data_IF_042922500127
#
_entry.id   IF_042922500127
#
_cell.length_a   1.000
_cell.length_b   1.000
_cell.length_c   1.000
_cell.angle_alpha   90.00
_cell.angle_beta   90.00
_cell.angle_gamma   90.00
#
_symmetry.space_group_name_H-M   'P 1'
#
loop_
_entity.id
_entity.type
_entity.pdbx_description
1 polymer ?
#
# COMPACT_ATOMS: atom_id res chain seq x y z
N UNK A 1 16.75 76.19 0.81
CA UNK A 1 17.27 77.11 0.36
C UNK A 1 18.78 76.46 -0.09
N UNK A 2 17.83 76.42 -1.69
CA UNK A 2 19.22 76.61 -2.98
C UNK A 2 20.24 76.41 -3.16
N UNK A 3 21.19 75.78 -3.90
CA UNK A 3 21.25 76.49 -5.22
C UNK A 3 21.35 74.90 -6.38
N UNK A 4 20.60 75.50 -7.25
CA UNK A 4 21.17 74.88 -8.54
C UNK A 4 22.67 74.84 -9.19
N UNK A 5 23.44 74.20 -9.86
CA UNK A 5 23.18 74.21 -10.90
C UNK A 5 24.18 73.16 -11.79
N UNK A 6 23.73 72.84 -13.44
CA UNK A 6 23.90 72.73 -14.83
C UNK A 6 25.76 71.97 -15.22
N UNK A 7 26.23 71.36 -16.13
CA UNK A 7 25.98 71.14 -17.33
C UNK A 7 26.80 70.09 -18.25
N UNK A 8 26.69 69.10 -19.30
CA UNK A 8 27.14 69.12 -20.61
C UNK A 8 28.13 67.73 -20.39
N UNK A 9 28.36 66.72 -20.75
CA UNK A 9 28.11 67.03 -22.66
C UNK A 9 28.27 65.43 -23.31
N UNK A 10 27.75 64.97 -24.20
CA UNK A 10 27.61 63.81 -25.17
C UNK A 10 29.15 63.23 -25.75
N UNK A 11 28.99 62.42 -26.16
CA UNK A 11 29.47 61.16 -27.33
C UNK A 11 29.00 59.53 -27.15
N UNK A 12 28.49 59.01 -27.74
CA UNK A 12 28.76 58.67 -28.98
C UNK A 12 29.78 57.18 -29.20
N UNK A 13 29.12 56.27 -29.38
CA UNK A 13 29.84 54.96 -29.72
C UNK A 13 29.00 53.50 -29.79
N UNK A 14 28.41 53.83 -31.22
CA UNK A 14 28.47 52.62 -31.95
C UNK A 14 28.03 51.34 -31.31
N UNK A 15 26.93 50.71 -31.48
CA UNK A 15 26.10 49.56 -31.41
C UNK A 15 26.64 48.45 -33.06
N UNK A 16 27.16 47.45 -32.18
CA UNK A 16 27.60 46.06 -33.52
C UNK A 16 26.72 44.92 -32.79
N UNK A 17 26.39 43.97 -33.74
CA UNK A 17 25.39 42.56 -32.94
C UNK A 17 26.63 41.59 -32.72
N UNK A 18 26.43 41.37 -31.12
CA UNK A 18 27.29 40.20 -30.83
C UNK A 18 26.56 38.74 -31.11
N UNK A 19 27.47 38.61 -32.03
CA UNK A 19 26.59 37.20 -32.42
C UNK A 19 27.27 35.93 -31.12
N UNK A 20 25.82 35.09 -30.92
CA UNK A 20 25.63 34.21 -29.98
C UNK A 20 26.82 33.51 -29.62
N UNK A 21 27.23 33.37 -28.34
CA UNK A 21 28.81 32.52 -28.03
C UNK A 21 28.42 31.29 -27.66
N UNK A 22 29.24 30.44 -28.43
CA UNK A 22 29.57 28.68 -28.12
C UNK A 22 28.25 28.06 -27.25
N UNK A 23 28.69 28.87 -25.90
CA UNK A 23 28.40 28.45 -24.21
C UNK A 23 26.58 28.49 -24.83
N UNK A 24 26.21 29.10 -25.32
CA UNK A 24 24.16 29.06 -25.46
C UNK A 24 23.85 28.09 -26.24
N UNK A 25 24.65 27.65 -27.30
CA UNK A 25 24.17 26.24 -28.07
C UNK A 25 24.15 25.02 -27.60
N UNK A 26 25.39 24.62 -26.69
CA UNK A 26 26.16 23.81 -25.72
C UNK A 26 24.51 23.32 -24.72
N UNK A 27 24.17 24.60 -24.27
CA UNK A 27 22.87 24.60 -23.15
C UNK A 27 21.69 24.59 -24.03
N UNK A 28 21.88 24.76 -24.89
CA UNK A 28 20.16 24.68 -25.73
C UNK A 28 20.32 23.05 -26.25
N UNK A 29 21.25 22.72 -26.66
CA UNK A 29 21.25 20.98 -27.12
C UNK A 29 21.40 19.90 -26.04
N UNK A 30 21.65 20.12 -24.98
CA UNK A 30 21.59 19.87 -23.53
C UNK A 30 20.05 19.86 -23.03
N UNK A 31 19.41 21.03 -23.09
CA UNK A 31 18.50 20.87 -22.83
C UNK A 31 17.82 20.04 -23.59
N UNK A 32 17.60 20.60 -25.17
CA UNK A 32 17.33 19.57 -26.42
C UNK A 32 16.69 18.09 -25.42
N UNK A 33 18.41 17.17 -25.65
CA UNK A 33 18.89 16.26 -25.53
C UNK A 33 18.10 15.46 -23.81
N UNK A 34 17.74 16.29 -23.10
CA UNK A 34 17.31 16.00 -21.33
C UNK A 34 15.35 15.93 -21.77
N UNK A 35 15.16 17.13 -23.03
CA UNK A 35 13.74 16.54 -23.65
C UNK A 35 13.07 15.42 -24.09
N UNK A 36 14.33 14.45 -24.74
CA UNK A 36 14.07 13.51 -25.16
C UNK A 36 14.23 12.06 -24.01
N UNK A 37 14.69 12.03 -22.91
CA UNK A 37 14.41 11.56 -22.18
C UNK A 37 13.24 10.92 -21.12
N UNK A 38 11.99 11.51 -21.50
CA UNK A 38 10.86 12.04 -20.46
C UNK A 38 9.81 11.68 -21.03
N UNK A 39 10.12 11.47 -22.04
CA UNK A 39 8.56 11.14 -23.35
C UNK A 39 8.27 9.21 -22.93
N UNK A 40 8.95 8.61 -22.18
CA UNK A 40 8.19 6.87 -22.43
C UNK A 40 7.83 7.01 -20.97
N UNK A 41 7.48 8.13 -20.33
CA UNK A 41 6.41 7.84 -18.93
C UNK A 41 5.28 8.57 -18.55
N UNK A 42 4.57 8.78 -19.87
CA UNK A 42 3.04 9.25 -20.53
C UNK A 42 1.97 8.12 -19.76
N UNK A 43 1.19 8.32 -18.98
CA UNK A 43 0.17 7.18 -18.61
C UNK A 43 -0.53 7.49 -19.76
N UNK A 44 -0.73 6.58 -20.15
CA UNK A 44 -1.49 6.08 -22.04
C UNK A 44 -3.22 5.78 -21.29
N UNK A 45 -4.03 5.27 -22.21
CA UNK A 45 -5.53 5.24 -21.57
C UNK A 45 -5.47 3.64 -21.19
N UNK A 46 -4.82 2.32 -21.83
CA UNK A 46 -4.10 1.68 -21.27
C UNK A 46 -3.97 1.52 -19.32
N UNK A 47 -3.31 2.63 -19.09
CA UNK A 47 -3.40 2.72 -17.51
C UNK A 47 -4.50 3.26 -16.95
N UNK A 48 -4.96 4.30 -17.93
CA UNK A 48 -6.37 4.89 -17.06
C UNK A 48 -7.72 3.91 -16.83
N UNK A 49 -7.24 2.91 -17.96
CA UNK A 49 -8.28 1.31 -18.22
C UNK A 49 -8.30 0.72 -16.71
N UNK A 50 -6.79 0.20 -16.48
CA UNK A 50 -6.36 -0.28 -15.32
C UNK A 50 -6.64 0.29 -14.11
N UNK A 51 -6.42 1.76 -14.26
CA UNK A 51 -7.21 2.27 -12.88
C UNK A 51 -8.33 2.13 -12.59
N UNK A 52 -9.02 2.52 -13.89
CA UNK A 52 -10.76 2.65 -13.57
C UNK A 52 -11.56 0.82 -13.06
N UNK A 53 -10.82 -0.07 -13.44
CA UNK A 53 -10.63 -1.37 -12.87
C UNK A 53 -10.46 -1.65 -11.32
N UNK A 54 -9.11 -0.85 -11.08
CA UNK A 54 -8.94 -0.76 -9.64
C UNK A 54 -9.57 -0.30 -8.30
N UNK A 55 -10.02 0.56 -9.01
CA UNK A 55 -11.30 1.29 -8.57
C UNK A 55 -12.68 0.91 -8.19
N UNK A 56 -12.91 -0.05 -9.06
CA UNK A 56 -14.25 -0.50 -8.82
C UNK A 56 -14.23 -2.12 -8.28
N UNK A 57 -13.04 -2.62 -8.32
CA UNK A 57 -12.72 -4.33 -7.88
C UNK A 57 -12.30 -3.85 -6.05
N UNK A 58 -11.67 -2.77 -6.20
CA UNK A 58 -11.21 -2.63 -4.49
C UNK A 58 -9.28 -3.15 -3.76
N UNK A 59 -9.88 -4.48 -4.39
CA UNK A 59 -8.91 -5.52 -4.35
C UNK A 59 -8.51 -6.46 -5.22
N UNK A 60 -7.52 -6.74 -6.11
CA UNK A 60 -6.88 -7.70 -6.88
C UNK A 60 -5.99 -8.71 -6.61
N UNK A 61 -5.84 -10.45 -6.80
CA UNK A 61 -4.97 -10.59 -6.82
C UNK A 61 -3.47 -10.59 -7.59
N UNK A 62 -2.84 -11.03 -7.50
CA UNK A 62 -1.76 -11.30 -9.01
C UNK A 62 -1.59 -11.64 -10.38
N UNK A 63 -2.63 -12.88 -9.81
CA UNK A 63 -2.92 -12.71 -11.15
C UNK A 63 -3.99 -12.41 -12.17
N UNK A 64 -5.03 -12.08 -11.43
CA UNK A 64 -5.77 -10.95 -11.87
C UNK A 64 -5.37 -9.14 -12.16
N UNK A 65 -4.81 -9.48 -11.37
CA UNK A 65 -3.96 -8.28 -11.85
C UNK A 65 -2.57 -8.25 -13.56
N UNK A 66 -2.11 -9.30 -13.72
CA UNK A 66 -1.47 -10.10 -14.39
C UNK A 66 -2.47 -9.95 -15.75
N UNK A 67 -3.86 -10.39 -15.41
CA UNK A 67 -4.55 -10.43 -17.06
C UNK A 67 -5.34 -9.15 -16.95
N UNK A 68 -5.02 -8.80 -16.04
CA UNK A 68 -5.98 -7.37 -16.57
C UNK A 68 -4.29 -6.50 -17.16
N UNK A 69 -3.68 -6.49 -16.81
CA UNK A 69 -2.56 -5.63 -17.33
C UNK A 69 -2.46 -6.12 -19.14
N UNK A 70 -2.70 -7.09 -19.34
CA UNK A 70 -2.78 -8.16 -20.82
C UNK A 70 -3.82 -7.21 -21.86
N UNK A 71 -5.04 -7.42 -20.61
CA UNK A 71 -6.36 -7.11 -21.23
C UNK A 71 -6.18 -5.57 -21.84
N UNK A 72 -5.45 -4.38 -20.46
CA UNK A 72 -5.53 -3.66 -20.84
C UNK A 72 -4.21 -3.06 -22.17
N UNK A 73 -3.51 -3.97 -21.97
CA UNK A 73 -2.44 -3.40 -23.35
C UNK A 73 -3.13 -3.75 -24.97
N UNK A 74 -3.82 -4.81 -25.36
CA UNK A 74 -4.32 -5.40 -25.92
C UNK A 74 -5.47 -4.46 -26.47
N UNK A 75 -6.47 -4.00 -25.80
CA UNK A 75 -7.33 -3.07 -25.84
C UNK A 75 -6.79 -1.74 -26.08
N UNK A 76 -5.92 -1.46 -26.29
CA UNK A 76 -5.27 -0.21 -26.38
C UNK A 76 -4.06 -0.13 -27.38
N UNK A 77 -3.68 -1.18 -27.60
CA UNK A 77 -2.67 -1.44 -29.25
C UNK A 77 -1.34 -1.06 -28.30
N UNK A 78 -1.18 -1.20 -26.95
CA UNK A 78 0.20 -0.74 -26.09
C UNK A 78 1.07 -1.49 -26.00
N UNK A 79 2.66 -2.08 -26.28
CA UNK A 79 3.85 -2.72 -26.03
C UNK A 79 3.15 -3.83 -24.69
N UNK A 80 2.51 -4.81 -24.70
CA UNK A 80 2.68 -6.10 -23.58
C UNK A 80 3.85 -6.46 -23.08
N UNK A 81 4.75 -6.57 -21.89
CA UNK A 81 5.55 -7.43 -21.47
C UNK A 81 5.12 -8.27 -20.36
N UNK A 82 4.90 -9.27 -20.50
CA UNK A 82 4.44 -10.66 -18.98
C UNK A 82 5.22 -9.76 -18.23
N UNK A 83 6.80 -9.59 -18.03
CA UNK A 83 7.22 -9.14 -16.80
C UNK A 83 7.48 -7.44 -16.33
N UNK A 84 6.60 -6.94 -17.10
CA UNK A 84 6.73 -5.35 -16.74
C UNK A 84 5.77 -4.68 -16.07
N UNK A 85 4.97 -5.59 -15.38
CA UNK A 85 3.43 -5.04 -14.39
C UNK A 85 4.27 -4.32 -13.36
N UNK A 86 5.30 -4.06 -12.86
CA UNK A 86 5.47 -3.48 -12.08
C UNK A 86 6.04 -2.02 -12.61
N UNK A 87 6.74 -1.85 -13.37
CA UNK A 87 7.30 -0.77 -14.61
C UNK A 87 5.60 -0.59 -14.58
N UNK A 88 4.74 -0.86 -15.38
CA UNK A 88 3.27 -0.12 -15.56
C UNK A 88 2.67 0.55 -14.23
N UNK A 89 2.83 -0.20 -12.66
CA UNK A 89 2.36 0.51 -12.15
C UNK A 89 2.84 1.42 -11.56
N UNK A 90 4.35 1.36 -11.78
CA UNK A 90 5.17 2.82 -11.16
C UNK A 90 4.48 3.75 -12.05
N UNK A 91 5.06 3.47 -13.28
CA UNK A 91 4.25 4.67 -13.96
C UNK A 91 2.61 5.47 -13.73
N UNK A 92 1.63 4.36 -13.13
CA UNK A 92 0.63 5.18 -12.97
C UNK A 92 0.85 5.55 -11.46
N UNK A 93 1.33 5.09 -10.70
CA UNK A 93 1.82 5.64 -9.28
C UNK A 93 2.73 7.06 -9.40
N UNK A 94 3.55 7.37 -10.58
CA UNK A 94 4.06 8.61 -10.84
C UNK A 94 2.93 9.28 -10.80
N UNK A 95 1.69 9.44 -11.07
CA UNK A 95 0.85 10.30 -11.63
C UNK A 95 -0.38 10.49 -10.69
N UNK A 96 -0.38 9.34 -9.73
CA UNK A 96 -0.77 8.94 -8.57
C UNK A 96 -0.63 10.04 -7.39
N UNK A 97 0.68 10.09 -7.39
CA UNK A 97 1.28 10.63 -6.31
C UNK A 97 0.99 12.09 -5.97
N UNK A 98 0.81 13.17 -6.70
CA UNK A 98 0.38 14.74 -6.53
C UNK A 98 -1.24 14.69 -5.47
N UNK A 99 -2.12 13.52 -5.88
CA UNK A 99 -3.41 13.06 -5.18
C UNK A 99 -2.89 12.14 -3.94
N UNK A 100 -1.76 12.11 -3.23
CA UNK A 100 -1.53 11.50 -2.37
C UNK A 100 -2.08 9.73 -2.78
N UNK A 101 -2.28 9.29 -3.82
CA UNK A 101 -2.72 8.19 -4.12
C UNK A 101 -1.60 7.08 -4.55
N UNK A 102 -2.04 5.62 -4.72
CA UNK A 102 -0.89 4.53 -5.26
C UNK A 102 -1.52 3.64 -4.85
N UNK A 103 -1.32 2.78 -5.76
CA UNK A 103 -1.21 1.38 -6.07
C UNK A 103 -0.32 0.54 -5.61
N UNK A 104 -0.69 -0.33 -4.27
CA UNK A 104 0.54 -1.00 -3.34
C UNK A 104 0.13 -2.08 -3.59
N UNK A 105 1.07 -3.25 -3.52
CA UNK A 105 1.20 -4.65 -3.65
C UNK A 105 1.16 -5.05 -1.74
N UNK A 106 0.59 -5.90 -1.33
CA UNK A 106 0.69 -6.37 -0.02
C UNK A 106 0.01 -8.25 -0.62
N UNK A 107 0.59 -9.03 0.96
CA UNK A 107 1.07 -10.13 0.31
C UNK A 107 -0.20 -10.53 1.94
N UNK A 108 -1.05 -12.10 1.58
CA UNK A 108 -2.02 -12.45 2.52
C UNK A 108 -1.34 -13.02 3.81
N UNK A 109 -1.59 -13.03 4.87
CA UNK A 109 -1.24 -13.48 5.94
C UNK A 109 -1.61 -15.01 5.76
N UNK A 110 -2.47 -14.88 5.42
CA UNK A 110 -3.21 -16.38 5.90
C UNK A 110 -2.76 -17.78 4.31
N UNK A 111 -2.56 -17.20 3.51
CA UNK A 111 -2.24 -17.90 2.12
C UNK A 111 -1.03 -17.39 1.58
N UNK A 112 -0.77 -16.55 1.41
CA UNK A 112 0.81 -15.85 1.14
C UNK A 112 0.76 -15.31 -0.18
N UNK A 113 -0.33 -15.33 -0.91
CA UNK A 113 -0.61 -14.90 -2.12
C UNK A 113 -0.57 -13.19 -2.00
N UNK A 114 -0.12 -12.79 -3.33
CA UNK A 114 0.29 -11.08 -3.52
C UNK A 114 -1.49 -10.70 -4.41
N UNK A 115 -1.52 -9.32 -3.53
CA UNK A 115 -2.95 -8.60 -3.63
C UNK A 115 -2.52 -6.94 -4.35
N UNK A 116 -3.40 -6.56 -5.14
CA UNK A 116 -3.17 -5.02 -5.29
C UNK A 116 -4.22 -4.09 -4.83
N UNK A 117 -4.30 -3.08 -4.35
CA UNK A 117 -5.45 -2.25 -3.98
C UNK A 117 -4.94 -0.81 -4.49
N UNK A 118 -5.39 0.14 -4.64
CA UNK A 118 -5.27 1.37 -5.08
C UNK A 118 -5.89 2.21 -3.12
N UNK A 119 -4.34 2.51 -2.78
CA UNK A 119 -4.41 3.22 -1.63
C UNK A 119 -4.34 4.65 -1.67
N UNK A 120 -4.97 5.06 -0.28
CA UNK A 120 -4.72 6.91 -0.19
C UNK A 120 -4.01 7.02 1.08
N UNK A 121 -2.80 7.73 1.02
CA UNK A 121 -1.48 7.73 2.01
C UNK A 121 -1.40 9.37 3.03
N UNK A 122 -2.62 9.90 2.13
CA UNK A 122 -2.87 11.59 3.28
C UNK A 122 -4.02 10.67 4.22
N UNK A 123 -4.98 9.86 3.83
CA UNK A 123 -5.69 9.67 5.04
C UNK A 123 -5.31 8.70 6.17
N UNK A 124 -5.01 9.63 7.36
CA UNK A 124 -4.87 8.89 8.47
C UNK A 124 -6.13 8.76 9.29
N UNK A 125 -7.46 8.32 8.77
CA UNK A 125 -8.60 8.11 9.27
C UNK A 125 -8.99 7.01 8.90
N UNK A 126 -10.33 6.57 9.35
CA UNK A 126 -11.06 5.85 8.85
C UNK A 126 -12.14 5.99 7.93
N UNK A 127 -11.96 7.25 6.95
CA UNK A 127 -12.70 8.33 6.20
C UNK A 127 -12.99 7.66 5.02
N UNK A 128 -12.21 6.74 4.39
CA UNK A 128 -12.86 5.89 2.79
C UNK A 128 -13.83 5.29 3.69
N UNK A 129 -14.41 4.60 5.01
CA UNK A 129 -15.33 3.71 5.36
C UNK A 129 -16.79 4.99 5.48
N UNK A 130 -16.45 5.95 6.02
CA UNK A 130 -17.02 6.94 6.61
C UNK A 130 -18.16 7.44 5.89
N UNK A 131 -18.11 7.21 4.40
CA UNK A 131 -19.14 7.30 3.10
C UNK A 131 -20.48 5.90 3.52
N UNK A 132 -19.52 5.02 4.26
CA UNK A 132 -20.48 3.42 3.77
C UNK A 132 -20.98 3.31 4.93
N UNK A 133 -20.73 3.68 6.22
CA UNK A 133 -20.64 3.31 7.50
C UNK A 133 -21.10 4.61 8.68
N UNK A 134 -21.98 4.25 9.29
CA UNK A 134 -22.08 5.46 10.54
C UNK A 134 -21.58 5.35 11.60
N UNK A 135 -21.33 6.39 12.01
CA UNK A 135 -20.25 6.53 13.60
C UNK A 135 -20.43 5.55 14.33
N UNK A 136 -21.29 5.10 15.15
CA UNK A 136 -21.27 3.67 15.52
C UNK A 136 -20.51 2.90 14.82
N UNK A 137 -21.36 2.73 13.97
CA UNK A 137 -20.22 1.00 12.99
C UNK A 137 -19.07 1.43 13.05
N UNK A 138 -18.19 2.99 12.54
CA UNK A 138 -16.84 2.74 12.86
C UNK A 138 -16.39 2.78 13.76
N UNK A 139 -16.96 3.22 14.85
CA UNK A 139 -16.56 3.31 16.22
C UNK A 139 -16.38 1.62 16.42
N UNK A 140 -17.30 0.80 16.12
CA UNK A 140 -16.98 -0.71 16.77
C UNK A 140 -16.02 -1.63 15.95
N UNK A 141 -15.78 -0.67 14.25
CA UNK A 141 -14.67 -1.23 13.93
C UNK A 141 -13.19 -0.76 14.33
N UNK A 142 -13.30 0.80 14.79
CA UNK A 142 -11.96 1.05 16.13
C UNK A 142 -12.21 0.00 16.81
N UNK A 143 -12.99 -0.49 17.80
CA UNK A 143 -12.62 -1.02 18.73
C UNK A 143 -12.20 -2.12 18.16
N UNK A 144 -12.48 -2.59 17.23
CA UNK A 144 -12.36 -4.23 16.84
C UNK A 144 -11.33 -4.47 16.18
N UNK A 145 -10.34 -3.10 15.74
CA UNK A 145 -9.03 -3.24 15.59
C UNK A 145 -7.92 -3.09 16.94
N UNK A 146 -8.76 -2.49 17.40
CA UNK A 146 -7.90 -2.47 19.13
C UNK A 146 -7.60 -3.62 19.58
N UNK A 147 -8.62 -4.43 19.27
CA UNK A 147 -8.28 -6.23 20.22
C UNK A 147 -7.50 -6.69 19.43
N UNK A 148 -7.70 -6.70 18.11
CA UNK A 148 -6.72 -7.23 16.73
C UNK A 148 -5.46 -6.89 16.49
N UNK A 149 -5.23 -5.64 16.79
CA UNK A 149 -3.65 -5.27 17.12
C UNK A 149 -2.78 -5.40 18.05
N UNK A 150 -3.56 -5.19 19.31
CA UNK A 150 -3.28 -5.13 20.63
C UNK A 150 -3.11 -7.10 20.87
N UNK A 151 -3.77 -8.01 19.93
CA UNK A 151 -3.51 -9.04 20.13
C UNK A 151 -2.29 -10.33 20.00
N UNK A 152 -1.79 -11.00 20.70
CA UNK A 152 -0.48 -11.74 20.79
C UNK A 152 -0.82 -12.41 19.11
N UNK A 153 -1.64 -13.24 18.64
CA UNK A 153 -2.24 -13.89 17.51
C UNK A 153 -3.03 -12.88 15.96
N UNK A 154 -2.94 -11.24 16.51
CA UNK A 154 -3.55 -10.67 15.56
C UNK A 154 -4.78 -11.30 15.23
N UNK A 155 -5.79 -11.55 16.21
CA UNK A 155 -7.11 -11.86 16.13
C UNK A 155 -8.23 -11.59 17.23
N UNK A 156 -9.61 -10.80 16.94
CA UNK A 156 -10.37 -10.63 18.17
C UNK A 156 -11.56 -12.08 18.53
N UNK A 157 -12.16 -12.23 19.51
CA UNK A 157 -13.30 -13.48 18.99
C UNK A 157 -14.45 -12.38 19.15
N UNK A 158 -15.43 -13.08 18.52
CA UNK A 158 -16.67 -12.38 18.44
C UNK A 158 -17.33 -12.12 19.90
N UNK A 159 -16.69 -12.64 20.66
CA UNK A 159 -17.33 -12.63 22.53
C UNK A 159 -16.33 -11.06 23.09
N UNK A 160 -15.40 -10.66 22.37
CA UNK A 160 -14.69 -9.65 23.03
C UNK A 160 -15.41 -8.66 22.21
N UNK A 161 -15.12 -8.80 21.08
CA UNK A 161 -15.78 -7.90 20.26
C UNK A 161 -17.69 -7.16 20.60
N UNK A 162 -17.97 -8.40 20.78
CA UNK A 162 -19.48 -7.77 21.34
C UNK A 162 -19.60 -6.95 22.51
N UNK A 163 -18.47 -7.91 23.65
CA UNK A 163 -18.55 -7.27 25.19
C UNK A 163 -17.81 -5.32 24.67
N UNK A 164 -17.09 -5.04 23.83
CA UNK A 164 -17.08 -3.87 23.42
C UNK A 164 -17.60 -2.65 23.03
N UNK A 165 -18.73 -3.13 22.81
CA UNK A 165 -19.97 -2.22 22.63
C UNK A 165 -20.75 -1.37 23.93
N UNK A 166 -20.24 -2.23 25.09
CA UNK A 166 -20.38 -1.13 26.28
C UNK A 166 -19.99 -0.36 26.63
N UNK A 167 -18.72 -0.31 25.98
CA UNK A 167 -17.74 0.81 26.17
C UNK A 167 -17.86 1.86 24.67
N UNK A 168 -18.90 1.39 23.81
CA UNK A 168 -18.75 2.95 22.99
C UNK A 168 -19.38 4.26 23.60
N UNK A 169 -18.92 5.41 23.11
CA UNK A 169 -19.04 6.75 22.82
C UNK A 169 -20.54 7.11 23.02
N UNK A 170 -20.62 6.75 21.19
CA UNK A 170 -21.71 7.02 20.78
C UNK A 170 -22.88 6.34 20.81
N UNK A 171 -23.91 5.52 20.22
CA UNK A 171 -24.82 5.01 20.60
C UNK A 171 -24.16 3.14 20.45
N UNK A 172 -24.70 2.72 21.92
CA UNK A 172 -24.85 1.60 22.06
C UNK A 172 -25.17 0.54 20.90
N UNK A 173 -24.37 -0.45 20.69
CA UNK A 173 -25.54 -1.93 19.78
C UNK A 173 -26.01 -2.78 20.40
N UNK A 174 -27.08 -3.35 19.91
CA UNK A 174 -27.55 -4.66 20.32
C UNK A 174 -26.35 -5.42 19.99
N UNK A 175 -26.81 -6.52 20.50
CA UNK A 175 -26.06 -7.40 19.83
C UNK A 175 -25.88 -8.26 18.60
N UNK A 176 -27.89 -8.67 18.08
CA UNK A 176 -27.81 -8.78 16.39
C UNK A 176 -26.98 -7.91 16.30
N UNK A 177 -27.48 -6.69 16.23
CA UNK A 177 -26.91 -5.25 15.40
C UNK A 177 -25.30 -5.52 15.14
N UNK A 178 -24.95 -5.70 16.43
CA UNK A 178 -23.19 -6.25 15.92
C UNK A 178 -22.55 -6.93 14.92
N UNK A 179 -23.47 -8.40 15.25
CA UNK A 179 -23.05 -9.91 14.77
C UNK A 179 -23.65 -9.56 12.85
N UNK A 180 -24.53 -8.60 12.85
CA UNK A 180 -24.93 -8.18 11.46
C UNK A 180 -23.88 -7.11 10.76
N UNK A 181 -23.36 -6.47 11.95
CA UNK A 181 -22.28 -5.35 11.27
C UNK A 181 -21.18 -6.07 10.88
N UNK A 182 -20.96 -6.85 12.00
CA UNK A 182 -19.43 -7.81 11.50
C UNK A 182 -19.23 -8.83 10.58
N UNK A 183 -20.65 -9.16 10.11
CA UNK A 183 -21.17 -9.94 8.64
C UNK A 183 -20.79 -8.87 7.73
N UNK A 184 -21.73 -7.92 7.69
CA UNK A 184 -21.14 -6.46 6.99
C UNK A 184 -19.98 -6.65 6.70
N UNK A 185 -18.65 -6.30 7.70
CA UNK A 185 -17.71 -6.15 7.12
C UNK A 185 -16.83 -7.03 6.81
N UNK A 186 -16.93 -8.49 7.02
CA UNK A 186 -16.67 -9.59 6.30
C UNK A 186 -16.91 -9.55 4.59
N UNK A 187 -18.44 -9.20 4.41
CA UNK A 187 -18.43 -9.09 2.87
C UNK A 187 -17.81 -8.22 2.34
N UNK A 188 -17.87 -7.33 2.90
CA UNK A 188 -17.03 -5.95 2.27
C UNK A 188 -15.52 -5.79 2.12
N UNK A 189 -14.98 -7.37 2.77
CA UNK A 189 -13.72 -6.90 2.87
C UNK A 189 -13.10 -6.31 3.81
N UNK A 190 -13.56 -5.67 5.07
CA UNK A 190 -12.32 -5.42 6.11
C UNK A 190 -12.26 -6.54 7.10
N UNK A 191 -13.13 -7.43 7.35
CA UNK A 191 -12.20 -8.16 8.20
C UNK A 191 -12.61 -9.53 7.35
N UNK A 192 -11.77 -10.34 8.42
CA UNK A 192 -12.22 -11.80 7.95
C UNK A 192 -12.48 -12.76 9.17
N UNK A 193 -13.65 -13.90 9.06
CA UNK A 193 -13.97 -14.64 10.16
C UNK A 193 -13.37 -15.80 9.83
N UNK A 194 -13.11 -16.51 10.81
CA UNK A 194 -12.64 -18.02 10.71
C UNK A 194 -13.23 -18.63 12.57
N UNK A 195 -14.33 -19.19 12.56
CA UNK A 195 -14.93 -19.82 13.56
C UNK A 195 -15.00 -19.05 14.79
N UNK A 196 -15.46 -18.02 14.51
CA UNK A 196 -15.80 -17.21 15.78
C UNK A 196 -14.87 -16.29 16.03
N UNK A 197 -13.71 -16.34 15.15
CA UNK A 197 -12.28 -15.35 15.49
C UNK A 197 -12.60 -14.19 14.01
N UNK A 198 -12.39 -13.05 14.59
CA UNK A 198 -11.91 -12.09 13.31
C UNK A 198 -10.43 -11.51 13.11
N UNK A 199 -10.23 -11.37 11.93
CA UNK A 199 -8.64 -10.76 11.96
C UNK A 199 -8.91 -9.13 10.66
N UNK A 200 -8.12 -8.84 10.17
CA UNK A 200 -7.89 -7.49 9.48
C UNK A 200 -7.65 -8.43 8.16
N UNK A 201 -8.52 -8.42 6.99
CA UNK A 201 -8.83 -8.69 6.07
C UNK A 201 -7.29 -8.21 5.23
N UNK A 202 -6.77 -8.84 4.11
CA UNK A 202 -5.68 -8.98 3.23
C UNK A 202 -5.85 -7.09 2.45
N UNK A 203 -7.09 -6.92 2.23
CA UNK A 203 -7.32 -5.70 1.81
C UNK A 203 -7.62 -4.54 2.59
N UNK A 204 -8.14 -4.53 3.69
CA UNK A 204 -8.02 -3.99 5.03
C UNK A 204 -6.95 -3.83 5.55
N UNK A 205 -5.35 -4.76 5.72
CA UNK A 205 -4.01 -4.43 5.86
C UNK A 205 -3.46 -3.37 5.02
N UNK A 206 -3.87 -3.29 3.35
CA UNK A 206 -3.14 -2.36 2.26
C UNK A 206 -3.44 -1.64 2.44
N UNK A 207 -4.91 -0.92 2.77
CA UNK A 207 -5.30 0.29 2.54
C UNK A 207 -5.26 0.89 3.75
N UNK A 208 -5.10 0.74 5.04
CA UNK A 208 -5.18 1.50 6.07
C UNK A 208 -4.17 0.94 6.59
N UNK A 209 -2.85 0.31 6.29
CA UNK A 209 -1.32 0.62 6.61
C UNK A 209 -0.70 2.14 7.12
N UNK A 210 -0.97 3.16 6.25
CA UNK A 210 -1.06 4.50 6.86
C UNK A 210 -1.55 4.70 7.98
N UNK A 211 -2.57 4.38 8.29
CA UNK A 211 -3.27 4.79 9.41
C UNK A 211 -2.60 3.58 10.71
N UNK A 212 -2.74 2.76 10.25
CA UNK A 212 -2.49 1.80 11.65
C UNK A 212 -1.05 1.78 12.13
N UNK A 213 -0.14 1.99 11.19
CA UNK A 213 1.24 2.03 11.90
C UNK A 213 1.90 3.88 12.56
N UNK A 214 0.63 4.97 12.27
CA UNK A 214 0.25 6.19 12.83
C UNK A 214 0.11 5.76 14.54
N UNK A 215 -1.16 5.41 14.25
CA UNK A 215 -2.14 4.92 15.38
C UNK A 215 -2.03 4.10 16.50
N UNK A 216 -0.95 2.89 15.91
CA UNK A 216 -0.80 1.65 16.82
C UNK A 216 0.85 1.27 16.73
N UNK A 217 1.36 2.44 16.98
CA UNK A 217 2.68 2.56 16.59
C UNK A 217 3.57 1.57 17.50
N UNK A 218 3.21 1.65 18.65
CA UNK A 218 3.97 0.54 19.40
C UNK A 218 3.37 -0.70 19.96
N UNK A 219 2.45 -1.16 19.36
CA UNK A 219 1.66 -2.26 18.85
C UNK A 219 2.18 -2.85 17.67
N UNK A 220 2.44 -2.41 16.60
CA UNK A 220 2.32 -3.14 15.38
C UNK A 220 3.51 -3.77 14.92
N UNK A 221 3.42 -5.14 15.07
CA UNK A 221 4.69 -5.91 14.41
C UNK A 221 4.82 -5.61 13.14
N UNK A 222 6.19 -5.73 12.98
CA UNK A 222 6.88 -5.20 11.55
C UNK A 222 7.76 -7.21 11.13
N UNK A 223 7.34 -7.15 9.87
CA UNK A 223 7.86 -8.74 9.63
C UNK A 223 9.18 -7.93 8.93
N UNK A 224 10.47 -9.04 9.60
CA UNK A 224 11.96 -9.17 9.27
C UNK A 224 12.24 -9.03 8.13
N UNK A 225 11.58 -10.05 7.15
CA UNK A 225 11.43 -10.40 5.97
C UNK A 225 10.99 -9.36 4.72
N UNK A 226 9.33 -9.10 4.94
CA UNK A 226 8.92 -8.02 3.84
C UNK A 226 8.85 -6.79 4.30
N UNK A 227 9.08 -6.57 5.19
CA UNK A 227 8.87 -5.08 6.09
C UNK A 227 7.95 -4.84 6.57
N UNK A 228 6.37 -5.00 6.10
CA UNK A 228 4.88 -4.99 6.18
C UNK A 228 4.83 -5.34 7.80
N UNK A 229 3.44 -4.46 8.51
CA UNK A 229 3.08 -5.04 9.51
C UNK A 229 2.65 -6.49 8.66
N UNK A 230 2.75 -7.19 10.45
CA UNK A 230 2.34 -8.68 10.46
C UNK A 230 1.54 -8.59 11.80
N UNK A 231 0.29 -8.66 11.46
CA UNK A 231 -0.92 -9.51 12.01
C UNK A 231 -0.01 -10.96 13.10
N UNK A 232 -0.46 -11.97 11.93
CA UNK A 232 -0.25 -13.39 12.58
C UNK A 232 1.66 -13.69 11.83
N UNK A 233 2.15 -14.00 12.73
CA UNK A 233 3.28 -14.04 12.67
C UNK A 233 3.95 -14.87 13.82
N UNK A 234 5.43 -15.47 13.12
CA UNK A 234 5.89 -16.47 14.61
C UNK A 234 7.50 -15.04 14.81
N UNK A 235 7.70 -15.81 15.92
CA UNK A 235 8.39 -14.42 16.99
C UNK A 235 9.75 -15.13 17.58
N UNK A 236 11.05 -14.68 16.78
CA UNK A 236 12.06 -15.46 17.85
C UNK A 236 12.09 -15.65 19.06
N UNK A 237 12.51 -16.45 19.73
CA UNK A 237 12.19 -16.74 21.26
C UNK A 237 13.94 -16.32 21.80
N UNK A 238 14.53 -16.31 20.42
CA UNK A 238 15.52 -15.48 21.98
C UNK A 238 15.14 -14.14 22.41
N UNK A 239 15.99 -14.13 23.53
CA UNK A 239 15.33 -12.90 23.97
C UNK A 239 15.89 -11.31 24.17
N UNK A 240 16.82 -11.46 23.41
CA UNK A 240 17.90 -10.47 23.02
C UNK A 240 17.63 -10.51 21.41
N UNK A 241 16.53 -11.04 20.77
CA UNK A 241 16.24 -10.72 19.41
C UNK A 241 14.97 -10.72 18.89
N UNK A 242 14.47 -11.29 19.15
CA UNK A 242 12.55 -11.05 19.19
C UNK A 242 12.03 -10.54 17.89
N UNK A 243 12.92 -10.89 16.56
CA UNK A 243 11.96 -10.50 15.28
C UNK A 243 10.78 -11.53 15.10
N UNK A 244 9.86 -10.83 14.29
CA UNK A 244 8.85 -10.87 13.45
C UNK A 244 8.88 -11.38 12.34
N UNK A 245 8.11 -12.54 11.95
CA UNK A 245 8.15 -12.85 10.40
C UNK A 245 6.82 -13.48 10.15
N UNK A 246 6.02 -13.01 9.49
CA UNK A 246 4.60 -13.24 8.74
C UNK A 246 4.84 -14.87 8.67
N UNK A 247 3.79 -15.51 9.22
CA UNK A 247 3.93 -17.32 8.63
C UNK A 247 4.18 -17.68 6.98
N UNK A 248 3.50 -16.97 5.57
CA UNK A 248 3.75 -17.15 4.54
C UNK A 248 5.65 -16.83 4.15
N UNK A 249 6.24 -15.92 4.89
CA UNK A 249 7.91 -15.46 4.79
C UNK A 249 8.38 -16.61 5.30
N UNK A 250 7.79 -16.76 6.74
CA UNK A 250 8.78 -18.04 7.21
C UNK A 250 9.01 -19.12 6.48
N UNK A 251 7.85 -19.35 5.33
CA UNK A 251 7.18 -20.69 4.77
C UNK A 251 8.29 -20.41 3.74
N UNK A 252 8.42 -19.29 3.57
CA UNK A 252 9.77 -19.15 1.87
C UNK A 252 10.56 -18.92 2.14
N UNK A 253 11.16 -18.63 3.07
CA UNK A 253 12.50 -18.57 4.35
C UNK A 253 13.19 -19.44 3.89
N UNK A 254 12.18 -20.71 4.94
CA UNK A 254 12.83 -21.62 5.30
C UNK A 254 12.89 -22.88 4.54
N UNK A 255 12.16 -22.36 3.52
CA UNK A 255 11.77 -23.82 2.36
C UNK A 255 13.26 -24.83 2.03
N UNK A 256 13.06 -25.94 2.22
CA UNK A 256 14.19 -27.00 2.09
C UNK A 256 15.17 -27.12 3.38
N UNK A 257 15.38 -26.09 4.08
CA UNK A 257 16.26 -25.93 4.68
C UNK A 257 15.96 -27.00 6.19
N UNK A 258 16.87 -27.83 6.86
CA UNK A 258 16.48 -29.16 7.50
C UNK A 258 16.66 -28.44 9.08
N UNK A 259 17.85 -27.93 9.26
CA UNK A 259 18.02 -27.04 10.47
C UNK A 259 17.86 -25.17 10.38
N UNK A 260 16.16 -25.15 10.43
CA UNK A 260 15.88 -23.50 10.26
C UNK A 260 16.71 -22.60 11.76
N UNK A 261 17.20 -21.54 11.19
CA UNK A 261 18.48 -20.56 11.98
C UNK A 261 17.37 -19.41 11.57
N UNK A 262 17.12 -18.47 12.60
CA UNK A 262 16.60 -17.01 12.78
C UNK A 262 17.74 -16.60 11.99
N UNK A 263 16.92 -15.34 10.56
CA UNK A 263 17.90 -14.45 10.17
C UNK A 263 18.68 -13.30 10.62
N UNK A 264 18.42 -13.07 11.69
CA UNK A 264 19.21 -11.85 12.84
C UNK A 264 20.19 -12.34 13.87
N UNK A 265 19.83 -13.30 14.20
CA UNK A 265 20.62 -13.83 15.58
C UNK A 265 21.54 -15.03 15.51
N UNK A 266 20.86 -15.94 14.34
CA UNK A 266 21.67 -17.37 14.41
C UNK A 266 20.98 -18.42 14.89
N UNK A 267 20.11 -18.35 15.98
CA UNK A 267 19.63 -19.24 16.68
C UNK A 267 18.57 -20.27 15.94
N UNK A 268 18.80 -21.30 16.29
CA UNK A 268 17.49 -22.29 16.28
C UNK A 268 16.32 -22.23 15.75
N UNK A 269 15.61 -21.93 14.76
CA UNK A 269 13.98 -21.76 14.66
C UNK A 269 13.10 -22.53 15.50
N UNK A 270 12.17 -22.16 16.53
CA UNK A 270 11.81 -23.58 17.29
C UNK A 270 9.85 -23.92 16.89
N UNK A 271 9.82 -22.99 16.07
CA UNK A 271 8.55 -22.84 15.38
C UNK A 271 8.09 -24.02 14.32
N UNK A 272 7.31 -24.40 14.56
CA UNK A 272 6.87 -25.70 13.07
C UNK A 272 7.14 -24.61 11.59
N UNK A 273 7.72 -24.83 10.18
CA UNK A 273 7.49 -23.86 9.54
C UNK A 273 6.09 -24.27 8.61
N UNK A 274 5.40 -23.57 8.38
CA UNK A 274 4.26 -23.35 7.74
C UNK A 274 4.72 -23.86 6.22
N UNK A 275 3.37 -24.88 6.16
CA UNK A 275 3.01 -25.34 4.53
C UNK A 275 2.73 -24.07 3.90
N UNK A 276 3.16 -23.40 2.55
CA UNK A 276 3.17 -22.38 1.60
C UNK A 276 1.76 -22.98 0.64
N UNK A 277 0.63 -23.22 1.19
CA UNK A 277 -0.84 -23.05 0.53
C UNK A 277 -0.13 -22.75 -0.97
N UNK A 278 -0.25 -23.79 -1.49
CA UNK A 278 -0.40 -23.24 -3.48
C UNK A 278 -1.51 -23.08 -3.85
N UNK A 279 -1.88 -21.77 -4.08
CA UNK A 279 -3.19 -21.51 -5.36
C UNK A 279 -3.68 -22.81 -5.82
N UNK A 280 -4.77 -23.18 -5.81
CA UNK A 280 -5.62 -24.06 -6.39
C UNK A 280 -5.78 -23.65 -7.92
N UNK A 281 -4.60 -24.18 -8.87
CA UNK A 281 -5.09 -23.61 -10.06
C UNK A 281 -7.02 -24.55 -10.83
N UNK A 282 -8.23 -23.46 -10.18
CA UNK A 282 -9.45 -23.48 -10.45
C UNK A 282 -8.95 -24.48 -12.32
N UNK A 283 -8.88 -25.72 -12.50
CA UNK A 283 -8.73 -26.74 -13.89
C UNK A 283 -10.46 -25.87 -14.19
N UNK A 284 -10.38 -25.23 -15.02
CA UNK A 284 -12.14 -24.52 -15.83
C UNK A 284 -11.78 -26.05 -16.56
N UNK A 285 -13.31 -26.99 -15.59
CA UNK A 285 -14.13 -27.69 -16.81
C UNK A 285 -14.88 -26.92 -17.71
#
# INVERSE_FOLDING_TARGET
MASRSSSSTAAGGSDSPQKPTKTKRTRRKTRKARAVGDMSRQMGESHRRFLQTMMVSGVIDEQAAKALYQYCCETHHTQYAPDKLEDFIDTINSRLQPMFMQIRKGMSEDNGLQYYALVNMAETDITRMSSDYADNELELFRKTMDLIVCSENGKASSTDILNSTDSMTTRKMKKSETEHLLSRLVHDKWLSEKRGEYTLSTRCIIEMEPYIRTMYQDHVKVCHICRNIAFQCQICENPTCGIKIHNPCVARYFKGKSEPRCPSCDDFWPHEIPEVKRPHSQSRR
#
